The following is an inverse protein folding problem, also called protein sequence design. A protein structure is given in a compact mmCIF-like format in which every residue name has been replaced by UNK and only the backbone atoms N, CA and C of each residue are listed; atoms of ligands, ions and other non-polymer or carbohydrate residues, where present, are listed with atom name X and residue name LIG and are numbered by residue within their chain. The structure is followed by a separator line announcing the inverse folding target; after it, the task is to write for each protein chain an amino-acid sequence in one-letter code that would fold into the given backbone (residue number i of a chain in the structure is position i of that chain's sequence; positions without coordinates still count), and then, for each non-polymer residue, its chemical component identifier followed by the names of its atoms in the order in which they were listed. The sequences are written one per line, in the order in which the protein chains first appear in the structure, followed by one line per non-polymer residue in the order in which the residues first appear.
data_IF_597222087005
#
_entry.id   IF_597222087005
#
_cell.length_a   1.000
_cell.length_b   1.000
_cell.length_c   1.000
_cell.angle_alpha   90.00
_cell.angle_beta   90.00
_cell.angle_gamma   90.00
#
_symmetry.space_group_name_H-M   'P 1'
#
loop_
_entity.id
_entity.type
_entity.pdbx_description
1 polymer ?
#
# COMPACT_ATOMS: atom_id res chain seq x y z
N UNK A 1 10.90 -31.15 -7.11
CA UNK A 1 10.99 -30.13 -6.43
C UNK A 1 10.89 -29.39 -7.65
N UNK A 2 10.57 -30.04 -9.08
CA UNK A 2 10.06 -28.42 -10.00
C UNK A 2 8.93 -28.63 -9.94
N UNK A 3 7.82 -30.02 -9.79
CA UNK A 3 6.69 -30.11 -9.83
C UNK A 3 6.02 -29.11 -8.40
N UNK A 4 6.81 -29.02 -7.39
CA UNK A 4 6.64 -27.82 -6.20
C UNK A 4 6.39 -26.41 -6.51
N UNK A 5 7.30 -26.53 -7.27
CA UNK A 5 8.02 -24.42 -7.94
C UNK A 5 6.67 -24.91 -8.80
N UNK A 6 6.73 -25.17 -9.73
CA UNK A 6 5.79 -24.85 -10.75
C UNK A 6 4.19 -24.95 -9.74
N UNK A 7 3.60 -25.74 -9.11
CA UNK A 7 2.64 -25.33 -8.16
C UNK A 7 2.43 -24.45 -7.15
N UNK A 8 3.34 -23.78 -7.11
CA UNK A 8 3.66 -22.56 -6.16
C UNK A 8 3.59 -21.35 -7.20
N UNK A 9 3.96 -20.95 -8.06
CA UNK A 9 4.05 -20.11 -9.18
C UNK A 9 2.46 -19.79 -9.54
N UNK A 10 1.86 -21.13 -9.86
CA UNK A 10 0.78 -21.32 -10.11
C UNK A 10 -0.21 -20.56 -9.00
N UNK A 11 -0.21 -20.64 -8.48
CA UNK A 11 -1.01 -19.93 -7.11
C UNK A 11 -0.79 -18.54 -6.88
N UNK A 12 0.43 -18.32 -6.78
CA UNK A 12 1.16 -16.95 -6.78
C UNK A 12 0.31 -15.79 -7.72
N UNK A 13 0.25 -16.91 -9.17
CA UNK A 13 -0.53 -15.68 -10.83
C UNK A 13 -1.79 -15.99 -10.47
N UNK A 14 -2.57 -17.03 -9.83
CA UNK A 14 -3.87 -17.01 -9.36
C UNK A 14 -4.22 -16.28 -8.21
N UNK A 15 -3.50 -15.75 -7.28
CA UNK A 15 -4.11 -15.41 -5.96
C UNK A 15 -3.69 -13.50 -6.61
N UNK A 16 -2.62 -13.36 -7.47
CA UNK A 16 -3.09 -11.95 -8.28
C UNK A 16 -4.03 -11.30 -9.31
N UNK A 17 -4.67 -12.87 -9.76
CA UNK A 17 -5.71 -12.48 -10.46
C UNK A 17 -6.94 -11.60 -9.86
N UNK A 18 -7.32 -12.07 -8.79
CA UNK A 18 -8.50 -10.96 -8.28
C UNK A 18 -8.26 -9.67 -8.47
N UNK A 19 -7.03 -8.97 -7.95
CA UNK A 19 -6.84 -7.61 -7.75
C UNK A 19 -7.19 -7.55 -9.12
N UNK A 20 -5.83 -7.89 -9.94
CA UNK A 20 -5.93 -7.37 -11.49
C UNK A 20 -7.56 -7.07 -12.10
N UNK A 21 -8.07 -8.27 -11.79
CA UNK A 21 -9.67 -8.38 -12.72
C UNK A 21 -9.99 -7.00 -11.56
N UNK A 22 -10.23 -7.03 -10.36
CA UNK A 22 -10.83 -5.97 -9.96
C UNK A 22 -10.28 -4.76 -10.33
N UNK A 23 -8.88 -4.06 -10.44
CA UNK A 23 -8.77 -3.28 -10.83
C UNK A 23 -9.09 -3.26 -12.08
N UNK A 24 -8.93 -4.21 -12.95
CA UNK A 24 -10.21 -3.34 -14.32
C UNK A 24 -11.29 -3.10 -15.02
N UNK A 25 -12.20 -3.49 -13.98
CA UNK A 25 -13.72 -3.38 -13.10
C UNK A 25 -13.45 -1.86 -12.23
N UNK A 26 -12.95 -1.60 -11.58
CA UNK A 26 -12.72 -0.30 -10.99
C UNK A 26 -12.22 0.71 -12.08
N UNK A 27 -11.45 0.53 -13.06
CA UNK A 27 -10.68 1.66 -13.87
C UNK A 27 -11.72 1.99 -14.84
N UNK A 28 -12.78 0.52 -15.36
CA UNK A 28 -13.84 0.98 -16.57
C UNK A 28 -14.98 1.51 -15.76
N UNK A 29 -15.38 1.48 -14.15
CA UNK A 29 -16.45 1.90 -13.54
C UNK A 29 -15.97 3.41 -13.09
N UNK A 30 -14.59 3.69 -12.87
CA UNK A 30 -14.28 5.00 -12.48
C UNK A 30 -13.99 5.91 -14.17
N UNK A 31 -14.02 5.11 -15.25
CA UNK A 31 -13.22 6.19 -16.47
C UNK A 31 -11.85 6.31 -16.27
N UNK A 32 -11.10 6.14 -15.54
CA UNK A 32 -9.78 5.68 -14.96
C UNK A 32 -9.01 4.91 -16.30
N UNK A 33 -8.03 5.46 -16.39
CA UNK A 33 -6.91 4.27 -17.02
C UNK A 33 -6.34 3.55 -15.74
N UNK A 34 -6.04 2.21 -16.29
CA UNK A 34 -5.72 1.06 -16.04
C UNK A 34 -4.31 0.59 -15.96
N UNK A 35 -3.61 0.91 -14.88
CA UNK A 35 -1.95 0.24 -15.30
C UNK A 35 -1.78 -0.82 -14.50
N UNK A 36 -1.34 -1.92 -15.26
CA UNK A 36 -0.89 -3.13 -14.70
C UNK A 36 0.06 -3.03 -13.56
N UNK A 37 -0.14 -3.60 -12.67
CA UNK A 37 1.33 -3.82 -11.29
C UNK A 37 2.05 -4.21 -11.77
N UNK A 38 1.95 -5.13 -12.81
CA UNK A 38 3.22 -5.95 -13.55
C UNK A 38 4.26 -5.23 -14.68
N UNK A 39 3.21 -4.19 -14.94
CA UNK A 39 4.10 -3.43 -15.76
C UNK A 39 5.26 -2.52 -15.17
N UNK A 40 4.74 -2.06 -14.04
CA UNK A 40 5.24 -0.71 -13.37
C UNK A 40 6.09 -1.27 -11.86
N UNK A 41 5.53 -2.37 -11.51
CA UNK A 41 6.69 -2.73 -10.12
C UNK A 41 7.42 -4.03 -10.52
N UNK A 42 8.53 -3.38 -9.76
CA UNK A 42 9.75 -4.81 -10.82
C UNK A 42 10.28 -5.30 -9.36
N UNK A 43 10.67 -7.00 -10.09
CA UNK A 43 11.35 -7.65 -8.85
C UNK A 43 12.44 -8.15 -9.64
N UNK A 44 13.44 -8.21 -8.80
CA UNK A 44 14.78 -9.18 -9.26
C UNK A 44 14.16 -10.65 -9.76
N UNK A 45 15.25 -11.45 -10.44
CA UNK A 45 15.35 -12.72 -10.67
C UNK A 45 15.13 -13.83 -9.30
N UNK A 46 15.68 -13.56 -8.40
CA UNK A 46 15.81 -13.85 -7.01
C UNK A 46 14.21 -13.70 -5.90
N UNK A 47 13.48 -12.81 -6.95
CA UNK A 47 11.84 -12.54 -5.84
C UNK A 47 12.30 -10.79 -5.27
N UNK A 48 13.96 -10.76 -5.08
CA UNK A 48 14.21 -9.58 -4.54
C UNK A 48 13.39 -8.28 -4.96
N UNK A 49 12.88 -7.33 -4.16
CA UNK A 49 11.78 -6.08 -4.41
C UNK A 49 12.85 -5.30 -4.99
N UNK A 50 12.55 -4.36 -6.51
CA UNK A 50 13.97 -3.99 -6.93
C UNK A 50 13.18 -1.91 -6.63
N UNK A 51 13.11 -1.26 -5.93
CA UNK A 51 12.66 -0.16 -5.61
C UNK A 51 13.41 0.98 -6.33
N UNK A 52 14.55 0.92 -6.70
CA UNK A 52 14.87 2.15 -7.75
C UNK A 52 14.24 2.21 -9.43
N UNK A 53 14.36 1.05 -10.04
CA UNK A 53 13.51 0.52 -10.74
C UNK A 53 12.15 0.66 -11.07
N UNK A 54 11.30 0.40 -10.01
CA UNK A 54 9.98 0.20 -9.89
C UNK A 54 9.77 1.78 -9.71
N UNK A 55 10.49 3.27 -8.39
CA UNK A 55 10.01 4.17 -8.74
C UNK A 55 9.95 5.35 -9.89
N UNK A 56 11.46 4.75 -10.60
CA UNK A 56 11.41 5.18 -11.87
C UNK A 56 10.29 4.80 -12.82
N UNK A 57 10.22 3.56 -13.08
CA UNK A 57 9.04 3.04 -14.24
C UNK A 57 7.48 4.14 -13.29
N UNK A 58 6.86 3.68 -12.35
CA UNK A 58 6.21 4.15 -12.29
C UNK A 58 5.97 5.71 -11.94
N UNK A 59 7.29 6.74 -11.84
CA UNK A 59 6.81 8.05 -11.96
C UNK A 59 7.04 8.74 -13.32
N UNK A 60 7.30 7.68 -14.26
CA UNK A 60 7.20 7.98 -16.14
C UNK A 60 5.94 7.81 -16.36
N UNK A 61 5.47 6.71 -16.06
CA UNK A 61 4.32 6.01 -16.20
C UNK A 61 3.01 6.79 -15.98
N UNK A 62 3.37 7.90 -14.58
CA UNK A 62 2.38 8.13 -14.07
C UNK A 62 2.15 9.52 -14.52
N UNK A 63 3.37 10.20 -14.44
CA UNK A 63 3.49 11.44 -15.22
C UNK A 63 2.18 11.88 -16.22
N UNK A 64 2.53 11.37 -17.36
CA UNK A 64 1.26 11.18 -17.93
C UNK A 64 -0.58 10.96 -17.80
N UNK A 65 -0.20 11.02 -17.00
CA UNK A 65 -1.87 9.94 -16.27
C UNK A 65 -2.35 11.22 -15.34
N UNK A 66 -3.52 11.90 -15.61
CA UNK A 66 -4.34 12.46 -14.62
C UNK A 66 -5.34 11.73 -13.56
N UNK A 67 -5.61 10.68 -13.83
CA UNK A 67 -6.15 9.40 -12.87
C UNK A 67 -5.64 8.32 -13.61
N UNK A 68 -5.49 7.38 -12.38
CA UNK A 68 -5.00 6.00 -12.55
C UNK A 68 -5.68 4.92 -11.70
N UNK A 69 -6.01 3.78 -12.16
CA UNK A 69 -6.13 2.57 -10.98
C UNK A 69 -5.17 1.56 -11.59
N UNK A 70 -4.65 0.82 -10.27
CA UNK A 70 -3.01 0.71 -10.07
C UNK A 70 -3.71 -1.15 -9.10
N UNK A 71 -3.69 -2.05 -9.44
CA UNK A 71 -3.72 -2.90 -8.67
C UNK A 71 -2.89 -3.27 -7.78
N UNK A 72 -3.05 -3.54 -6.65
CA UNK A 72 -1.86 -3.51 -5.74
C UNK A 72 -1.48 -4.92 -5.42
N UNK A 73 -0.42 -4.96 -4.41
CA UNK A 73 0.14 -6.66 -4.00
C UNK A 73 1.10 -7.37 -4.68
N UNK A 74 1.00 -7.24 -5.78
CA UNK A 74 2.06 -7.75 -7.35
C UNK A 74 3.01 -7.33 -7.57
N UNK A 75 4.25 -7.13 -8.57
CA UNK A 75 4.43 -7.02 -9.49
C UNK A 75 5.19 -8.09 -10.66
N UNK A 76 6.00 -7.98 -11.15
CA UNK A 76 6.93 -8.70 -12.31
C UNK A 76 8.38 -8.67 -12.39
N UNK A 77 9.13 -9.69 -12.61
CA UNK A 77 10.49 -9.64 -12.92
C UNK A 77 10.69 -9.34 -14.49
N UNK A 78 11.85 -8.85 -14.78
CA UNK A 78 11.78 -8.49 -16.53
C UNK A 78 11.41 -9.37 -16.68
N UNK A 79 11.66 -10.74 -16.83
CA UNK A 79 10.82 -11.87 -17.62
C UNK A 79 9.23 -11.77 -18.06
N UNK A 80 8.55 -11.33 -16.89
CA UNK A 80 7.10 -11.11 -16.56
C UNK A 80 6.38 -12.29 -16.11
N UNK A 81 7.44 -13.50 -15.26
CA UNK A 81 7.10 -13.75 -13.90
C UNK A 81 6.48 -13.15 -13.18
N UNK A 82 5.16 -13.11 -12.52
CA UNK A 82 4.49 -12.49 -11.75
C UNK A 82 4.81 -12.58 -10.39
N UNK A 83 5.34 -11.73 -9.37
CA UNK A 83 5.88 -11.90 -7.98
C UNK A 83 4.85 -11.11 -6.97
N UNK A 84 4.74 -11.75 -6.26
CA UNK A 84 3.48 -10.89 -4.78
C UNK A 84 4.83 -10.34 -3.45
N UNK A 85 3.86 -9.69 -3.11
CA UNK A 85 4.99 -9.12 -1.88
C UNK A 85 4.47 -10.11 -0.82
N UNK A 86 5.10 -10.19 0.27
CA UNK A 86 5.04 -11.57 1.45
C UNK A 86 4.70 -11.34 2.64
N UNK A 87 4.15 -9.81 2.63
CA UNK A 87 2.85 -9.06 3.46
C UNK A 87 3.00 -7.71 3.13
N UNK A 88 1.67 -7.27 3.85
CA UNK A 88 1.11 -5.83 3.18
C UNK A 88 0.71 -4.85 1.95
N UNK A 89 1.19 -5.82 0.88
CA UNK A 89 1.36 -5.91 -0.37
C UNK A 89 0.89 -4.40 -0.75
N UNK A 90 -0.29 -4.47 -0.54
CA UNK A 90 -1.22 -3.47 -1.29
C UNK A 90 -0.43 -2.22 -0.67
N UNK A 91 -0.51 -1.94 0.85
CA UNK A 91 -0.37 -0.85 1.46
C UNK A 91 1.66 -0.41 1.15
N UNK A 92 2.08 -1.51 0.56
CA UNK A 92 3.40 -1.42 -0.51
C UNK A 92 3.08 -0.25 -0.97
N UNK A 93 2.25 -0.89 -2.08
CA UNK A 93 2.11 -0.46 -3.64
C UNK A 93 1.72 0.96 -3.58
N UNK A 94 0.52 1.28 -2.93
CA UNK A 94 -0.14 2.52 -2.03
C UNK A 94 1.12 3.58 -1.96
N UNK A 95 2.21 2.96 -1.24
CA UNK A 95 3.06 3.68 -0.49
C UNK A 95 4.43 3.85 -1.57
N UNK A 96 4.14 2.98 -2.99
CA UNK A 96 5.25 3.33 -3.96
C UNK A 96 4.57 4.10 -4.87
N UNK A 97 3.52 3.96 -4.81
CA UNK A 97 2.42 4.87 -5.73
C UNK A 97 2.78 6.71 -5.75
N UNK A 98 2.55 6.65 -4.35
CA UNK A 98 2.14 7.64 -3.31
C UNK A 98 3.33 8.31 -3.36
N UNK A 99 4.42 8.07 -3.49
CA UNK A 99 6.45 8.38 -3.66
C UNK A 99 6.11 8.58 -5.27
N UNK A 100 6.26 8.01 -5.90
CA UNK A 100 6.48 8.09 -7.41
C UNK A 100 5.60 9.03 -7.86
N UNK A 101 4.76 9.39 -7.31
CA UNK A 101 3.72 10.88 -8.16
C UNK A 101 4.44 12.20 -7.38
N UNK A 102 4.63 11.97 -6.32
CA UNK A 102 5.03 12.45 -4.63
C UNK A 102 4.00 13.78 -4.57
N UNK A 103 2.94 12.74 -4.11
CA UNK A 103 1.73 13.05 -3.33
C UNK A 103 1.83 14.06 -2.59
N UNK A 104 0.85 14.81 -2.01
CA UNK A 104 0.59 15.80 -1.10
C UNK A 104 0.01 14.75 0.03
N UNK A 105 -0.46 13.81 -0.04
CA UNK A 105 -1.07 13.24 0.85
C UNK A 105 -2.05 11.48 0.35
N UNK A 106 -1.42 10.17 1.23
CA UNK A 106 -1.60 9.06 0.97
C UNK A 106 -2.80 8.95 2.28
N UNK A 107 -4.00 8.28 1.80
CA UNK A 107 -5.47 7.96 2.50
C UNK A 107 -4.70 6.57 1.98
N UNK A 108 -4.73 5.69 3.58
CA UNK A 108 -4.69 4.42 3.13
C UNK A 108 -6.53 4.31 3.86
N UNK A 109 -6.98 3.36 3.06
CA UNK A 109 -8.72 3.18 3.61
C UNK A 109 -8.74 1.67 3.70
N UNK A 110 -8.88 1.98 5.08
CA UNK A 110 -9.02 0.28 5.75
C UNK A 110 -11.06 0.21 6.30
N UNK A 111 -10.65 -1.13 7.17
CA UNK A 111 -12.08 -0.84 8.28
C UNK A 111 -11.98 -0.54 9.60
N UNK A 112 -10.89 0.34 9.48
CA UNK A 112 -11.21 0.70 11.06
C UNK A 112 -10.94 2.39 10.86
N UNK A 113 -11.12 3.10 11.97
CA UNK A 113 -11.14 4.32 11.96
C UNK A 113 -10.14 5.54 12.00
N UNK A 114 -9.01 4.67 12.13
CA UNK A 114 -7.05 5.42 12.12
C UNK A 114 -6.97 4.25 13.65
N UNK A 115 -6.22 5.03 14.36
CA UNK A 115 -5.98 4.26 15.92
C UNK A 115 -6.26 4.96 16.89
N UNK A 116 -6.93 4.15 17.70
CA UNK A 116 -7.38 4.27 18.75
C UNK A 116 -6.10 4.44 20.22
N UNK A 117 -6.23 5.15 21.52
CA UNK A 117 -5.35 5.50 22.29
C UNK A 117 -5.49 3.96 23.39
N UNK A 118 -6.71 3.29 23.49
CA UNK A 118 -6.32 2.33 24.54
C UNK A 118 -7.83 1.01 23.23
N UNK A 119 -7.29 -0.36 23.78
CA UNK A 119 -7.68 -1.32 23.03
C UNK A 119 -9.40 -1.45 23.32
N UNK A 120 -9.94 -1.35 22.20
CA UNK A 120 -11.82 -1.06 22.78
C UNK A 120 -12.29 -2.27 22.95
N UNK A 121 -11.86 -3.27 23.13
CA UNK A 121 -11.85 -4.59 23.69
C UNK A 121 -11.80 -4.57 25.32
N UNK A 122 -10.46 -3.76 25.73
CA UNK A 122 -10.65 -3.47 27.65
C UNK A 122 -11.29 -2.32 27.74
N UNK A 123 -11.02 -1.09 26.68
CA UNK A 123 -11.53 0.62 27.26
C UNK A 123 -12.77 0.17 26.59
N UNK A 124 -13.65 0.55 26.74
CA UNK A 124 -15.17 0.84 25.98
C UNK A 124 -15.58 2.49 25.67
N UNK A 125 -15.38 2.82 24.72
CA UNK A 125 -15.79 4.07 24.24
C UNK A 125 -14.02 4.65 23.86
N UNK A 126 -12.93 4.36 23.70
CA UNK A 126 -11.73 4.36 23.61
C UNK A 126 -11.68 5.46 22.46
N UNK A 127 -10.62 6.68 22.79
CA UNK A 127 -11.16 7.69 21.90
C UNK A 127 -9.70 7.33 20.56
N UNK A 128 -10.37 7.91 19.34
CA UNK A 128 -9.10 8.07 18.58
C UNK A 128 -8.37 8.95 18.39
N UNK A 129 -7.23 8.56 17.93
CA UNK A 129 -5.57 9.58 18.03
C UNK A 129 -6.22 10.12 16.60
N UNK A 130 -5.88 11.81 16.71
CA UNK A 130 -6.03 12.45 15.82
C UNK A 130 -4.82 12.47 14.74
N UNK A 131 -3.68 12.87 15.34
CA UNK A 131 -2.56 12.89 14.78
C UNK A 131 -1.57 12.20 15.38
N UNK A 132 -0.36 11.58 14.79
CA UNK A 132 0.40 10.67 15.14
C UNK A 132 2.04 10.94 14.77
N UNK A 133 2.79 10.93 15.02
CA UNK A 133 3.88 10.86 14.18
C UNK A 133 4.49 9.37 13.98
N UNK A 134 5.35 9.27 12.86
CA UNK A 134 6.02 7.74 12.10
C UNK A 134 6.56 7.17 13.70
N UNK A 135 7.67 8.06 14.13
CA UNK A 135 8.28 7.50 15.50
C UNK A 135 7.01 6.87 16.37
N UNK A 136 6.12 7.41 16.46
CA UNK A 136 5.14 7.29 17.40
C UNK A 136 3.99 5.66 17.15
N UNK A 137 4.06 6.01 15.68
CA UNK A 137 3.57 4.69 15.02
C UNK A 137 3.97 3.80 15.47
N UNK A 138 5.51 3.52 14.91
CA UNK A 138 6.26 2.54 15.18
C UNK A 138 6.38 1.81 16.79
N UNK A 139 6.57 2.53 17.66
CA UNK A 139 6.11 2.01 18.95
C UNK A 139 4.77 1.75 19.52
N UNK A 140 3.82 2.10 18.63
CA UNK A 140 2.58 1.39 18.87
C UNK A 140 2.64 0.16 17.94
N UNK A 141 3.31 -0.47 16.79
CA UNK A 141 3.65 -1.08 16.38
C UNK A 141 3.76 -2.34 16.92
N UNK A 142 5.30 -2.05 17.86
CA UNK A 142 5.65 -2.83 18.46
C UNK A 142 5.02 -3.20 19.76
N UNK A 143 4.33 -2.29 20.23
CA UNK A 143 3.08 -2.96 21.52
C UNK A 143 2.09 -3.86 20.46
N UNK A 144 1.71 -3.69 19.39
CA UNK A 144 1.18 -4.72 19.02
C UNK A 144 -0.30 -3.97 18.20
N UNK A 145 -0.27 -2.70 18.35
CA UNK A 145 -1.22 -2.07 17.50
C UNK A 145 -0.97 -2.18 15.46
N UNK A 146 -0.69 -3.10 15.12
CA UNK A 146 -1.00 -3.65 13.83
C UNK A 146 -1.71 -2.83 13.01
N UNK A 147 -2.50 -1.66 12.59
CA UNK A 147 -2.80 -1.29 11.38
C UNK A 147 -2.36 -1.28 9.75
N UNK A 148 -0.86 -0.50 10.41
CA UNK A 148 -0.34 -0.43 8.91
C UNK A 148 1.36 -1.06 9.28
N UNK A 149 1.89 -2.03 8.54
CA UNK A 149 3.31 -2.38 8.35
C UNK A 149 4.61 -1.31 8.63
N UNK A 150 5.44 -1.28 9.15
CA UNK A 150 6.17 -0.08 8.71
C UNK A 150 7.41 -0.28 7.53
N UNK A 151 7.38 -1.69 7.22
CA UNK A 151 8.16 -2.05 5.98
C UNK A 151 7.12 -1.35 4.90
N UNK A 152 5.58 -1.83 4.93
CA UNK A 152 4.99 -1.41 3.89
C UNK A 152 5.11 0.61 3.54
N UNK A 153 4.95 1.22 4.48
CA UNK A 153 4.77 2.94 4.52
C UNK A 153 6.46 3.24 4.60
N UNK A 154 7.36 2.89 4.18
CA UNK A 154 9.06 3.26 4.25
C UNK A 154 8.92 4.33 2.94
N UNK A 155 8.42 3.72 1.64
CA UNK A 155 8.34 5.04 0.62
C UNK A 155 8.06 6.44 0.82
N UNK A 156 6.58 6.26 1.80
CA UNK A 156 6.10 7.37 1.73
C UNK A 156 6.94 8.34 3.34
N UNK A 157 7.21 7.16 3.90
CA UNK A 157 8.04 8.47 5.11
C UNK A 157 9.19 8.95 5.14
N UNK A 158 10.34 8.09 3.56
CA UNK A 158 11.49 8.70 3.24
C UNK A 158 11.14 9.92 2.41
N UNK A 159 9.63 10.18 1.70
CA UNK A 159 9.70 11.12 1.15
C UNK A 159 8.71 12.47 1.55
N UNK A 160 8.44 11.71 3.04
CA UNK A 160 8.00 12.79 4.00
C UNK A 160 6.46 12.84 3.76
N UNK A 161 5.82 11.91 2.81
CA UNK A 161 4.46 12.34 2.68
C UNK A 161 3.79 12.16 3.58
N UNK A 162 2.33 12.51 4.01
CA UNK A 162 1.39 12.22 5.38
C UNK A 162 0.54 10.78 5.18
N UNK A 163 0.08 10.17 5.69
CA UNK A 163 -0.67 9.22 5.50
C UNK A 163 -1.52 9.54 6.56
N UNK A 164 -2.97 9.69 5.87
CA UNK A 164 -4.67 9.22 6.88
C UNK A 164 -4.89 8.47 6.59
N UNK A 165 -5.29 7.53 7.91
CA UNK A 165 -5.97 6.16 7.85
C UNK A 165 -7.16 6.14 8.02
N UNK A 166 -8.10 6.31 7.13
CA UNK A 166 -9.52 6.07 6.75
C UNK A 166 -10.74 4.69 6.64
N UNK A 167 -11.42 4.86 7.29
CA UNK A 167 -12.78 3.79 7.23
C UNK A 167 -13.86 3.83 6.34
N UNK A 168 -13.28 2.65 5.43
CA UNK A 168 -14.55 2.96 4.24
C UNK A 168 -15.91 2.51 5.06
N UNK A 169 -15.73 2.11 6.15
CA UNK A 169 -17.82 1.39 6.51
C UNK A 169 -17.84 3.17 7.09
N UNK A 170 -17.33 3.73 7.73
CA UNK A 170 -17.26 5.58 8.16
C UNK A 170 -16.68 6.33 7.65
N UNK A 171 -16.96 7.07 6.05
CA UNK A 171 -16.12 7.43 5.25
C UNK A 171 -15.85 8.86 5.95
N UNK A 172 -16.98 9.45 6.87
CA UNK A 172 -17.03 10.76 7.43
C UNK A 172 -15.82 10.89 8.54
N UNK A 173 -15.58 9.89 9.06
CA UNK A 173 -14.58 9.84 10.40
C UNK A 173 -12.78 10.80 9.58
N UNK A 174 -12.37 11.05 10.73
CA UNK A 174 -11.42 11.63 10.02
C UNK A 174 -10.47 11.08 9.79
N UNK A 175 -10.55 9.86 10.56
CA UNK A 175 -9.34 8.97 10.64
C UNK A 175 -7.96 8.96 11.71
N UNK A 176 -6.89 8.81 11.42
CA UNK A 176 -5.93 9.12 12.45
C UNK A 176 -4.73 9.56 11.10
N UNK A 177 -4.12 10.88 10.88
CA UNK A 177 -3.04 11.35 10.43
C UNK A 177 -1.73 11.00 10.76
N UNK A 178 -0.66 10.39 9.95
CA UNK A 178 0.76 10.12 10.25
C UNK A 178 1.40 11.32 9.43
N UNK A 179 2.13 12.21 10.46
CA UNK A 179 2.98 12.98 9.83
C UNK A 179 4.60 12.64 10.60
N UNK A 180 6.27 13.10 9.64
CA UNK A 180 7.20 13.38 10.10
C UNK A 180 7.25 14.23 11.38
N UNK A 181 6.94 15.19 11.54
CA UNK A 181 6.94 15.79 13.21
C UNK A 181 5.56 16.28 13.39
N UNK A 182 5.16 16.83 14.52
CA UNK A 182 3.98 17.36 15.10
C UNK A 182 4.41 18.83 15.07
N UNK A 183 4.00 19.73 14.36
CA UNK A 183 4.08 21.48 15.24
C UNK A 183 3.70 21.42 16.65
N UNK A 184 4.32 21.41 17.57
CA UNK A 184 3.98 22.10 18.89
C UNK A 184 4.09 23.88 18.89
#
# INVERSE_FOLDING_TARGET
HKAIRRQRYMCIRDSSRGEFLNGKVMAAYLGYEFVDAAEVVRFEKDGTFNAEVTNEILSARLAELEHAVIPGFYGATEDGTVVTFSRGGSDVTGSLVAQAVQADLYENWTDVSGFLIADPRIVKNSKSIETITYKELRELSYMGASVLHEDAIFPVRKAGIPINIKNTNAPQDKGTLIVEATCC
#
